data_IF_903768495240
#
_entry.id   IF_903768495240
#
_cell.length_a   1.000
_cell.length_b   1.000
_cell.length_c   1.000
_cell.angle_alpha   90.00
_cell.angle_beta   90.00
_cell.angle_gamma   90.00
#
_symmetry.space_group_name_H-M   'P 1'
#
loop_
_entity.id
_entity.type
_entity.pdbx_description
1 polymer ?
#
# COMPACT_ATOMS: atom_id res chain seq x y z
N UNK A 1 -7.81 -13.70 -19.35
CA UNK A 1 -8.26 -13.00 -18.42
C UNK A 1 -6.91 -12.35 -18.31
N UNK A 2 -7.02 -11.63 -18.84
CA UNK A 2 -5.54 -10.53 -18.32
C UNK A 2 -5.61 -10.37 -17.18
N UNK A 3 -4.24 -10.48 -16.28
CA UNK A 3 -4.60 -10.39 -14.70
C UNK A 3 -4.60 -8.32 -14.38
N UNK A 4 -5.72 -8.03 -14.55
CA UNK A 4 -6.28 -6.96 -14.66
C UNK A 4 -4.92 -6.08 -13.70
N UNK A 5 -4.69 -7.01 -12.60
CA UNK A 5 -3.88 -5.79 -12.10
C UNK A 5 -2.34 -6.15 -11.90
N UNK A 6 -1.30 -5.20 -12.40
CA UNK A 6 -0.15 -5.49 -12.72
C UNK A 6 0.55 -4.72 -11.17
N UNK A 7 1.13 -5.11 -10.39
CA UNK A 7 2.32 -5.00 -9.60
C UNK A 7 3.23 -3.79 -9.69
N UNK A 8 4.13 -3.93 -10.77
CA UNK A 8 4.81 -2.96 -11.25
C UNK A 8 4.27 -1.47 -11.65
N UNK A 9 3.15 -1.52 -12.68
CA UNK A 9 2.14 -0.15 -12.77
C UNK A 9 1.61 0.07 -11.44
N UNK A 10 1.28 -0.56 -10.54
CA UNK A 10 0.56 -0.17 -9.32
C UNK A 10 1.83 0.30 -8.73
N UNK A 11 2.72 -0.18 -8.39
CA UNK A 11 4.12 0.75 -7.63
C UNK A 11 4.36 1.73 -8.23
N UNK A 12 4.69 2.15 -9.68
CA UNK A 12 4.72 2.96 -10.79
C UNK A 12 3.84 4.32 -9.80
N UNK A 13 2.59 4.08 -10.20
CA UNK A 13 1.29 5.07 -10.00
C UNK A 13 1.66 5.57 -8.38
N UNK A 14 1.19 4.65 -7.55
CA UNK A 14 1.23 5.11 -6.61
C UNK A 14 2.91 5.90 -5.71
N UNK A 15 4.13 5.31 -6.49
CA UNK A 15 5.48 5.85 -6.00
C UNK A 15 4.88 7.81 -6.69
N UNK A 16 4.40 7.69 -7.86
CA UNK A 16 3.89 8.96 -9.18
C UNK A 16 2.80 9.80 -7.49
N UNK A 17 2.16 9.16 -6.97
CA UNK A 17 1.31 9.94 -6.01
C UNK A 17 2.07 10.66 -4.98
N UNK A 18 3.06 9.62 -4.32
CA UNK A 18 3.32 10.32 -3.20
C UNK A 18 4.21 11.05 -3.69
N UNK A 19 5.06 11.61 -4.70
CA UNK A 19 6.28 12.64 -5.56
C UNK A 19 5.18 13.62 -5.69
N UNK A 20 4.42 13.50 -6.07
CA UNK A 20 3.31 14.69 -6.61
C UNK A 20 2.47 15.16 -4.89
N UNK A 21 2.73 14.72 -4.19
CA UNK A 21 2.36 14.73 -2.53
C UNK A 21 3.52 15.80 -1.98
N UNK A 22 4.31 15.09 -2.40
CA UNK A 22 5.79 15.67 -1.73
C UNK A 22 6.19 15.89 0.08
N UNK A 23 5.17 15.23 0.58
CA UNK A 23 5.94 14.94 2.28
C UNK A 23 6.54 14.44 2.28
N UNK A 24 7.05 12.82 1.76
CA UNK A 24 7.88 12.13 1.74
C UNK A 24 9.57 12.39 1.13
N UNK A 25 9.55 13.48 0.50
CA UNK A 25 10.82 14.16 -0.12
C UNK A 25 12.12 14.14 0.94
N UNK A 26 11.69 14.08 2.47
CA UNK A 26 12.78 14.44 3.32
C UNK A 26 13.62 13.08 3.49
N UNK A 27 12.57 11.91 2.42
CA UNK A 27 13.20 10.10 3.05
C UNK A 27 14.23 10.38 1.62
N UNK A 28 15.08 10.09 2.37
CA UNK A 28 16.33 9.15 0.91
C UNK A 28 15.27 8.45 -0.29
N UNK A 29 15.64 8.64 -1.12
CA UNK A 29 14.74 7.72 -2.44
C UNK A 29 14.81 6.32 -2.47
N UNK A 30 15.69 6.25 -1.61
CA UNK A 30 16.24 4.14 -1.83
C UNK A 30 14.78 4.12 -0.87
N UNK A 31 15.63 4.72 0.34
CA UNK A 31 14.61 4.07 1.25
C UNK A 31 12.93 3.95 1.22
N UNK A 32 12.66 4.75 0.34
CA UNK A 32 11.70 4.70 0.25
C UNK A 32 10.77 4.41 -0.58
N UNK A 33 11.62 3.74 -1.31
CA UNK A 33 10.97 2.71 -2.32
C UNK A 33 11.16 1.26 -1.86
N UNK A 34 12.22 1.30 -0.74
CA UNK A 34 12.12 0.22 0.20
C UNK A 34 10.82 -0.14 0.93
N UNK A 35 10.33 1.37 1.85
CA UNK A 35 9.02 1.06 2.78
C UNK A 35 8.27 1.29 1.53
N UNK A 36 7.95 1.81 0.38
CA UNK A 36 6.34 1.59 -0.33
C UNK A 36 6.69 0.10 -0.71
N UNK A 37 7.81 -0.78 -1.42
CA UNK A 37 7.52 -2.46 -1.62
C UNK A 37 7.36 -3.12 -0.16
N UNK A 38 7.86 -2.16 1.06
CA UNK A 38 7.50 -2.97 2.21
C UNK A 38 5.81 -3.29 2.45
N UNK A 39 5.59 -1.67 2.43
CA UNK A 39 3.90 -1.78 2.23
C UNK A 39 2.85 -2.23 1.70
N UNK A 40 3.32 -2.84 0.52
CA UNK A 40 2.65 -3.50 -0.54
C UNK A 40 2.72 -4.78 -0.58
N UNK A 41 3.80 -5.68 0.06
CA UNK A 41 4.05 -6.63 -0.03
C UNK A 41 3.31 -7.66 1.87
N UNK A 42 3.10 -6.17 2.44
CA UNK A 42 2.69 -6.51 3.73
C UNK A 42 0.88 -6.31 3.49
N UNK A 43 0.01 -5.74 2.51
CA UNK A 43 -1.46 -6.07 1.77
C UNK A 43 -1.53 -7.33 1.41
N UNK A 44 -0.17 -7.66 0.21
CA UNK A 44 -0.30 -9.28 -0.24
C UNK A 44 -0.51 -9.59 0.78
N UNK A 45 0.17 -9.99 1.93
CA UNK A 45 0.66 -10.78 2.75
C UNK A 45 -1.08 -10.60 3.64
N UNK A 46 -1.48 -9.48 4.39
CA UNK A 46 -2.62 -9.85 4.40
C UNK A 46 -4.40 -9.98 3.74
N UNK A 47 -4.32 -9.81 2.39
CA UNK A 47 -4.94 -10.25 1.74
C UNK A 47 -4.95 -12.01 1.44
N UNK A 48 -3.56 -12.14 1.20
CA UNK A 48 -3.51 -13.98 1.47
C UNK A 48 -3.92 -14.79 2.81
N UNK A 49 -3.63 -14.09 4.22
CA UNK A 49 -3.88 -14.42 5.20
C UNK A 49 -5.31 -14.36 5.75
N UNK A 50 -5.85 -13.54 5.44
CA UNK A 50 -7.74 -12.83 5.89
C UNK A 50 -8.70 -13.52 4.98
N UNK A 51 -7.83 -14.28 3.65
CA UNK A 51 -9.32 -15.62 2.84
C UNK A 51 -9.33 -14.61 1.98
N UNK A 52 -9.10 -13.14 1.42
CA UNK A 52 -10.02 -12.55 0.49
C UNK A 52 -9.88 -12.86 -0.44
N UNK A 53 -8.91 -13.94 -1.04
CA UNK A 53 -8.81 -14.44 -2.54
C UNK A 53 -9.72 -15.64 -2.62
N UNK A 54 -10.09 -16.03 -1.43
CA UNK A 54 -11.35 -17.25 -1.39
C UNK A 54 -12.78 -16.23 -1.24
N UNK A 55 -13.13 -15.52 -1.62
CA UNK A 55 -14.70 -14.74 -1.32
C UNK A 55 -14.51 -14.02 -0.17
N UNK A 56 -13.53 -13.66 1.03
CA UNK A 56 -13.55 -13.14 1.68
C UNK A 56 -13.97 -11.42 1.57
N UNK A 57 -14.07 -10.75 2.40
CA UNK A 57 -14.07 -9.02 2.24
C UNK A 57 -12.92 -8.39 3.16
N UNK A 58 -12.34 -7.90 2.06
CA UNK A 58 -11.01 -7.37 2.80
C UNK A 58 -11.65 -5.76 3.73
N UNK A 59 -11.16 -6.01 5.03
CA UNK A 59 -11.06 -5.16 6.16
C UNK A 59 -10.36 -4.10 6.23
N UNK A 60 -10.22 -3.01 6.13
CA UNK A 60 -9.68 -2.11 6.01
C UNK A 60 -8.70 -1.82 7.19
N UNK A 61 -9.49 -1.65 7.95
CA UNK A 61 -9.15 -1.32 9.46
C UNK A 61 -7.96 -2.19 9.99
N UNK A 62 -8.39 -3.64 9.94
CA UNK A 62 -7.58 -4.64 10.00
C UNK A 62 -6.41 -4.51 9.11
N UNK A 63 -6.15 -4.15 7.78
CA UNK A 63 -5.25 -4.05 6.74
C UNK A 63 -4.35 -3.17 7.67
N UNK A 64 -4.81 -2.26 7.72
CA UNK A 64 -4.36 -0.69 8.51
C UNK A 64 -3.09 -0.96 9.19
N UNK A 65 -4.09 -1.90 10.34
CA UNK A 65 -3.26 -2.65 11.44
C UNK A 65 -1.96 -3.16 11.22
N UNK A 66 -2.50 -4.16 10.43
CA UNK A 66 -1.31 -4.88 10.38
C UNK A 66 -0.36 -4.32 9.51
N UNK A 67 -0.51 -3.51 8.86
CA UNK A 67 0.52 -2.86 7.96
C UNK A 67 1.43 -1.95 8.36
N UNK A 68 0.59 -1.16 9.69
CA UNK A 68 1.47 -0.42 10.39
C UNK A 68 1.66 -0.73 11.53
N UNK A 69 1.40 -1.84 12.26
CA UNK A 69 2.62 -2.29 13.20
C UNK A 69 3.73 -2.75 12.66
N UNK A 70 3.76 -3.59 11.66
CA UNK A 70 4.83 -4.18 10.84
C UNK A 70 5.95 -3.28 10.42
N UNK A 71 5.62 -2.21 9.58
CA UNK A 71 6.35 -1.04 9.45
C UNK A 71 6.63 -0.58 10.56
N UNK A 72 5.99 -0.32 11.07
CA UNK A 72 7.15 0.65 12.80
C UNK A 72 7.98 -0.34 13.27
N UNK A 73 7.73 -1.93 13.01
CA UNK A 73 8.82 -2.82 13.74
C UNK A 73 10.19 -2.85 13.08
N UNK A 74 10.35 -2.63 11.47
CA UNK A 74 10.43 -3.03 10.36
C UNK A 74 12.03 -2.03 10.44
N UNK A 75 11.11 -0.19 10.18
CA UNK A 75 12.06 0.66 10.17
C UNK A 75 11.34 1.85 11.58
N UNK A 76 11.85 1.48 12.22
CA UNK A 76 12.27 2.13 13.96
C UNK A 76 12.56 3.65 13.86
N UNK A 77 13.68 4.07 13.24
CA UNK A 77 14.15 5.12 13.22
C UNK A 77 12.99 6.23 12.46
N UNK A 78 11.98 5.77 11.63
CA UNK A 78 10.92 6.46 10.98
C UNK A 78 9.68 6.37 11.18
N UNK A 79 9.37 5.64 12.73
CA UNK A 79 7.78 5.52 13.15
C UNK A 79 6.87 6.75 12.73
N UNK A 80 7.65 7.73 13.00
CA UNK A 80 6.48 9.46 12.67
C UNK A 80 5.99 9.38 11.78
N UNK A 81 6.58 8.78 10.24
CA UNK A 81 5.94 8.69 9.08
C UNK A 81 5.37 7.33 8.76
N UNK A 82 5.20 6.20 9.44
CA UNK A 82 4.15 5.37 9.04
C UNK A 82 3.12 5.46 8.94
N UNK A 83 2.24 6.03 9.87
CA UNK A 83 1.19 6.58 10.12
C UNK A 83 0.67 6.84 8.71
N UNK A 84 1.07 7.90 8.18
CA UNK A 84 0.96 8.86 6.73
C UNK A 84 1.29 7.83 5.85
N UNK A 85 1.98 7.12 5.80
CA UNK A 85 2.92 6.19 4.65
C UNK A 85 1.40 5.17 4.30
N UNK A 86 1.16 3.93 5.39
CA UNK A 86 0.10 3.87 5.33
C UNK A 86 -1.17 3.73 4.79
N UNK A 87 -1.83 5.39 5.76
CA UNK A 87 -3.14 5.74 5.04
C UNK A 87 -2.74 6.28 3.73
N UNK A 88 -1.82 7.15 3.07
CA UNK A 88 -1.86 7.32 1.93
C UNK A 88 -1.34 5.92 0.94
N UNK A 89 -0.82 5.20 1.12
CA UNK A 89 -0.31 3.71 0.69
C UNK A 89 -2.27 3.39 0.02
N UNK A 90 -2.44 3.42 1.30
CA UNK A 90 -4.19 2.90 1.14
C UNK A 90 -5.09 3.80 -0.12
N UNK A 91 -5.02 4.79 0.15
CA UNK A 91 -6.14 5.64 -0.87
C UNK A 91 -5.19 5.45 -2.36
N UNK A 92 -3.72 5.65 -2.66
CA UNK A 92 -3.54 5.74 -4.03
C UNK A 92 -3.39 4.33 -4.47
N UNK A 93 -3.20 3.26 -4.01
CA UNK A 93 -3.45 1.73 -4.08
C UNK A 93 -5.44 1.77 -4.34
N UNK A 94 -6.34 2.47 -3.60
CA UNK A 94 -7.35 1.85 -3.92
C UNK A 94 -7.70 2.73 -5.08
N UNK A 95 -6.97 4.06 -5.52
CA UNK A 95 -7.62 5.29 -6.57
C UNK A 95 -6.56 4.04 -7.96
N UNK A 96 -5.74 3.52 -7.83
CA UNK A 96 -4.94 2.57 -8.87
C UNK A 96 -6.09 1.45 -9.23
N UNK A 97 -6.42 0.81 -8.35
CA UNK A 97 -7.44 -0.50 -8.37
C UNK A 97 -8.71 0.41 -8.88
N UNK A 98 -9.12 1.68 -8.54
CA UNK A 98 -10.22 2.01 -9.17
C UNK A 98 -10.34 2.08 -10.86
N UNK A 99 -8.86 3.12 -11.10
CA UNK A 99 -8.81 3.53 -12.20
C UNK A 99 -8.67 2.14 -13.63
N UNK A 100 -8.57 1.27 -12.68
CA UNK A 100 -7.98 -0.08 -13.70
C UNK A 100 -9.71 -0.98 -14.03
N UNK A 101 -10.48 -0.45 -13.11
CA UNK A 101 -11.80 -1.49 -13.04
C UNK A 101 -11.47 -2.40 -12.04
N UNK A 102 -10.75 -2.69 -11.31
CA UNK A 102 -10.51 -3.81 -10.40
C UNK A 102 -11.14 -3.85 -9.21
N UNK A 103 -11.48 -2.99 -8.56
CA UNK A 103 -12.97 -2.70 -8.02
C UNK A 103 -14.16 -2.25 -8.31
N UNK A 104 -15.19 -2.46 -7.55
CA UNK A 104 -16.63 -1.73 -8.03
C UNK A 104 -17.48 -1.05 -6.18
N UNK A 105 -17.90 0.15 -6.43
CA UNK A 105 -18.09 0.66 -5.53
C UNK A 105 -19.89 0.41 -4.81
N UNK A 106 -20.34 -0.80 -5.51
CA UNK A 106 -21.91 -0.66 -5.58
C UNK A 106 -22.62 -1.34 -4.16
#
# INVERSE_FOLDING_TARGET
MEELFDVKAAKEYIAEKFREQGDFSIIEPKLFDQMLDRVMALDEEYMESSGVEDGGVYDDDAAYDYMHEKLMAEFPEHKMYMMRLVDDYMEYNEAYLDSIGAIDWE
#
